data_IF_107679591757
#
_entry.id   IF_107679591757
#
_cell.length_a   1.000
_cell.length_b   1.000
_cell.length_c   1.000
_cell.angle_alpha   90.00
_cell.angle_beta   90.00
_cell.angle_gamma   90.00
#
_symmetry.space_group_name_H-M   'P 1'
#
loop_
_entity.id
_entity.type
_entity.pdbx_description
1 polymer ?
#
# COMPACT_ATOMS: atom_id res chain seq x y z
N UNK A 1 77.02 -12.64 20.97
CA UNK A 1 76.62 -13.78 21.08
C UNK A 1 75.06 -12.81 21.54
N UNK A 2 74.47 -12.95 20.36
CA UNK A 2 72.98 -13.52 19.86
C UNK A 2 71.97 -13.37 20.81
N UNK A 3 70.83 -13.19 20.37
CA UNK A 3 69.97 -12.97 19.06
C UNK A 3 68.69 -12.37 19.29
N UNK A 4 68.18 -11.95 18.42
CA UNK A 4 66.55 -11.71 18.34
C UNK A 4 65.80 -12.47 18.29
N UNK A 5 64.27 -11.95 18.40
CA UNK A 5 63.11 -11.74 17.94
C UNK A 5 61.66 -11.52 18.47
N UNK A 6 60.81 -11.08 18.02
CA UNK A 6 58.93 -10.59 18.26
C UNK A 6 58.53 -11.82 18.54
N UNK A 7 57.42 -11.56 19.27
CA UNK A 7 55.74 -12.23 18.91
C UNK A 7 55.07 -11.68 19.65
N UNK A 8 54.43 -11.12 19.10
CA UNK A 8 52.95 -11.02 18.42
C UNK A 8 51.76 -10.87 19.58
N UNK A 9 51.05 -10.13 19.66
CA UNK A 9 49.63 -9.88 20.34
C UNK A 9 48.61 -10.44 19.14
N UNK A 10 48.30 -11.81 19.68
CA UNK A 10 46.99 -12.23 19.07
C UNK A 10 45.92 -11.97 19.06
N UNK A 11 45.48 -11.06 18.78
CA UNK A 11 44.01 -10.33 18.39
C UNK A 11 42.83 -11.01 17.91
N UNK A 12 41.99 -11.68 18.70
CA UNK A 12 41.03 -13.08 17.69
C UNK A 12 40.22 -12.31 16.37
N UNK A 13 40.90 -12.95 15.65
CA UNK A 13 40.30 -12.91 14.03
C UNK A 13 38.99 -13.80 13.72
N UNK A 14 38.44 -14.06 14.89
CA UNK A 14 37.36 -14.82 15.49
C UNK A 14 36.11 -13.55 14.36
N UNK A 15 36.05 -12.35 15.31
CA UNK A 15 35.15 -11.02 15.79
C UNK A 15 35.03 -10.41 14.22
N UNK A 16 35.71 -10.61 13.00
CA UNK A 16 35.82 -9.95 12.01
C UNK A 16 35.30 -10.68 10.76
N UNK A 17 35.36 -12.17 10.72
CA UNK A 17 34.73 -12.95 10.28
C UNK A 17 33.06 -12.90 10.37
N UNK A 18 32.28 -12.95 11.62
CA UNK A 18 31.28 -13.06 11.97
C UNK A 18 30.71 -11.60 11.20
N UNK A 19 31.12 -10.49 11.24
CA UNK A 19 30.55 -9.70 10.65
C UNK A 19 30.19 -9.49 9.19
N UNK A 20 31.30 -10.60 8.67
CA UNK A 20 31.29 -10.26 6.91
C UNK A 20 29.86 -11.44 6.50
N UNK A 21 29.83 -12.24 7.26
CA UNK A 21 28.64 -13.33 7.08
C UNK A 21 27.12 -12.67 7.38
N UNK A 22 27.12 -11.63 8.21
CA UNK A 22 25.51 -10.86 8.59
C UNK A 22 25.38 -9.96 7.32
N UNK A 23 26.70 -9.24 6.69
CA UNK A 23 26.04 -8.41 5.41
C UNK A 23 25.88 -9.48 4.38
N UNK A 24 26.24 -10.50 4.21
CA UNK A 24 25.89 -11.14 3.16
C UNK A 24 24.59 -12.05 3.26
N UNK A 25 24.37 -12.49 4.58
CA UNK A 25 23.29 -13.03 4.93
C UNK A 25 22.39 -12.51 4.66
N UNK A 26 22.04 -10.56 5.20
CA UNK A 26 20.90 -9.52 4.82
C UNK A 26 20.97 -9.29 3.52
N UNK A 27 22.20 -9.11 2.68
CA UNK A 27 21.60 -8.72 1.16
C UNK A 27 21.04 -9.70 0.14
N UNK A 28 21.40 -11.45 0.74
CA UNK A 28 20.40 -12.13 0.16
C UNK A 28 19.16 -12.25 0.33
N UNK A 29 18.50 -11.68 1.49
CA UNK A 29 17.29 -11.98 1.74
C UNK A 29 16.05 -10.55 1.12
N UNK A 30 16.90 -9.06 1.05
CA UNK A 30 16.79 -8.54 0.82
C UNK A 30 17.09 -8.29 -1.06
N UNK A 31 17.43 -9.16 -1.99
CA UNK A 31 17.73 -9.56 -3.28
C UNK A 31 16.55 -10.29 -3.53
N UNK A 32 16.20 -11.56 -3.02
CA UNK A 32 14.65 -11.68 -3.40
C UNK A 32 13.38 -11.73 -3.04
N UNK A 33 13.84 -10.67 -2.21
CA UNK A 33 12.29 -9.91 -1.63
C UNK A 33 12.09 -9.10 -2.81
N UNK A 34 13.19 -8.46 -3.21
CA UNK A 34 13.29 -7.44 -4.39
C UNK A 34 12.52 -7.93 -5.90
N UNK A 35 13.29 -9.13 -6.35
CA UNK A 35 12.64 -9.83 -7.26
C UNK A 35 11.58 -10.35 -6.88
N UNK A 36 10.97 -10.41 -6.01
CA UNK A 36 9.12 -10.90 -6.08
C UNK A 36 8.45 -9.79 -5.97
N UNK A 37 8.98 -8.37 -5.29
CA UNK A 37 8.14 -7.43 -5.75
C UNK A 37 8.19 -7.01 -7.02
N UNK A 38 9.08 -7.31 -7.66
CA UNK A 38 9.38 -7.06 -9.31
C UNK A 38 8.23 -7.44 -10.18
N UNK A 39 8.11 -9.10 -9.87
CA UNK A 39 7.47 -9.81 -10.74
C UNK A 39 6.03 -9.42 -10.13
N UNK A 40 6.39 -9.51 -8.77
CA UNK A 40 4.13 -8.97 -8.43
C UNK A 40 3.89 -8.13 -9.00
N UNK A 41 4.82 -7.00 -9.67
CA UNK A 41 4.30 -6.11 -9.94
C UNK A 41 4.29 -5.66 -11.64
N UNK A 42 4.91 -6.33 -12.19
CA UNK A 42 4.67 -7.05 -13.75
C UNK A 42 3.63 -7.46 -13.78
N UNK A 43 3.38 -8.60 -12.56
CA UNK A 43 1.96 -9.40 -12.90
C UNK A 43 0.37 -8.68 -12.99
N UNK A 44 1.11 -7.68 -12.21
CA UNK A 44 -0.18 -6.77 -11.97
C UNK A 44 -0.60 -5.88 -12.95
N UNK A 45 0.71 -5.06 -13.67
CA UNK A 45 0.15 -4.41 -14.36
C UNK A 45 0.11 -5.15 -16.08
N UNK A 46 0.22 -6.02 -16.10
CA UNK A 46 0.06 -7.22 -17.30
C UNK A 46 -1.68 -7.61 -17.18
N UNK A 47 -2.25 -7.65 -15.74
CA UNK A 47 -3.26 -8.19 -15.73
C UNK A 47 -4.36 -7.30 -16.27
N UNK A 48 -5.83 -7.89 -16.77
CA UNK A 48 -6.71 -6.73 -17.84
C UNK A 48 -7.07 -6.13 -16.96
N UNK A 49 -7.81 -4.60 -17.50
CA UNK A 49 -8.40 -3.88 -16.70
C UNK A 49 -7.29 -2.98 -16.08
N UNK A 50 -5.76 -3.10 -15.82
CA UNK A 50 -5.06 -2.32 -15.14
C UNK A 50 -4.73 -1.34 -16.05
N UNK A 51 -4.27 0.19 -15.31
CA UNK A 51 -4.23 0.69 -16.43
C UNK A 51 -2.39 1.12 -16.76
N UNK A 52 -2.26 1.54 -17.83
CA UNK A 52 -0.75 1.76 -17.99
C UNK A 52 -0.05 2.54 -17.10
N UNK A 53 0.94 2.25 -16.69
CA UNK A 53 1.96 3.07 -15.40
C UNK A 53 1.89 2.48 -14.22
N UNK A 54 0.82 1.42 -13.91
CA UNK A 54 0.26 0.69 -12.63
C UNK A 54 1.59 0.18 -12.14
N UNK A 55 2.72 -0.24 -13.18
CA UNK A 55 4.11 -1.38 -12.93
C UNK A 55 4.23 -0.18 -11.81
N UNK A 56 4.78 0.66 -12.41
CA UNK A 56 5.35 1.69 -11.32
C UNK A 56 4.76 2.02 -10.00
N UNK A 57 3.61 1.97 -9.98
CA UNK A 57 2.95 2.93 -9.06
C UNK A 57 2.87 1.72 -8.20
N UNK A 58 2.69 0.69 -8.56
CA UNK A 58 3.37 -0.89 -7.62
C UNK A 58 4.67 -0.57 -6.88
N UNK A 59 5.34 -0.77 -8.09
CA UNK A 59 6.86 -0.87 -7.23
C UNK A 59 7.28 -0.07 -6.19
N UNK A 60 6.82 1.64 -6.55
CA UNK A 60 6.99 2.47 -5.42
C UNK A 60 6.17 1.91 -4.27
N UNK A 61 4.97 1.59 -4.35
CA UNK A 61 3.90 1.16 -3.11
C UNK A 61 4.31 0.31 -1.97
N UNK A 62 5.10 -0.66 -2.85
CA UNK A 62 5.40 -2.53 -2.31
C UNK A 62 6.51 -1.94 -1.40
N UNK A 63 7.91 -0.88 -2.26
CA UNK A 63 8.94 -1.03 -1.70
C UNK A 63 9.20 0.40 -0.72
N UNK A 64 8.03 1.23 -0.59
CA UNK A 64 8.07 2.11 0.46
C UNK A 64 7.85 1.79 1.80
N UNK A 65 7.43 0.22 1.95
CA UNK A 65 7.07 -0.39 3.30
C UNK A 65 8.31 -1.34 3.33
N UNK A 66 9.10 -1.39 4.63
CA UNK A 66 10.48 -2.42 4.14
C UNK A 66 10.15 -3.38 4.71
N UNK A 67 8.80 -3.65 5.50
CA UNK A 67 8.41 -5.31 5.83
C UNK A 67 8.22 -6.09 4.16
N UNK A 68 7.81 -5.34 2.90
CA UNK A 68 7.50 -5.89 1.64
C UNK A 68 8.85 -6.76 1.12
N UNK A 69 9.97 -6.29 1.09
CA UNK A 69 11.30 -7.20 0.78
C UNK A 69 11.67 -8.58 1.83
N UNK A 70 10.80 -8.70 3.06
CA UNK A 70 10.75 -9.93 3.61
C UNK A 70 9.68 -10.80 3.53
N UNK A 71 8.41 -10.40 3.15
CA UNK A 71 6.91 -10.51 2.66
C UNK A 71 6.68 -12.07 1.87
N UNK A 72 6.36 -12.56 1.76
CA UNK A 72 5.61 -13.94 1.01
C UNK A 72 4.67 -13.04 -0.02
N UNK A 73 4.15 -13.36 -1.29
CA UNK A 73 3.10 -13.12 -2.01
C UNK A 73 2.13 -12.80 -1.29
N UNK A 74 1.61 -13.44 -0.41
CA UNK A 74 0.40 -13.36 0.59
C UNK A 74 0.32 -12.41 1.55
N UNK A 75 1.79 -11.62 2.24
CA UNK A 75 2.45 -11.24 3.00
C UNK A 75 2.13 -9.60 1.91
N UNK A 76 2.50 -9.73 0.52
CA UNK A 76 2.31 -8.44 -0.18
C UNK A 76 1.05 -7.77 -0.39
N UNK A 77 0.14 -8.62 -0.39
CA UNK A 77 -1.43 -8.81 -0.44
C UNK A 77 -1.81 -8.03 0.68
N UNK A 78 -1.25 -8.54 2.19
CA UNK A 78 -2.11 -8.01 3.21
C UNK A 78 -1.01 -6.66 3.25
N UNK A 79 -0.03 -6.32 2.83
CA UNK A 79 0.62 -4.75 2.97
C UNK A 79 -0.39 -4.31 2.11
N UNK A 80 -0.80 -4.46 1.16
CA UNK A 80 -1.63 -3.67 0.40
C UNK A 80 -2.84 -3.36 0.68
N UNK A 81 -3.76 -4.17 1.58
CA UNK A 81 -5.16 -3.85 2.06
C UNK A 81 -4.51 -3.29 2.95
N UNK A 82 -3.91 -2.96 4.01
CA UNK A 82 -2.94 -1.93 4.99
C UNK A 82 -2.92 -0.67 5.05
N UNK A 83 -2.51 -0.37 3.89
CA UNK A 83 -1.53 0.60 2.69
C UNK A 83 -2.94 1.13 1.93
N UNK A 84 -3.86 0.55 1.78
CA UNK A 84 -5.41 0.99 1.02
C UNK A 84 -5.97 1.72 2.38
N UNK A 85 -6.29 0.89 3.49
CA UNK A 85 -7.21 1.51 4.79
C UNK A 85 -6.06 2.55 5.15
N UNK A 86 -5.20 2.49 5.25
CA UNK A 86 -4.03 3.79 5.80
C UNK A 86 -4.28 5.14 5.38
N UNK A 87 -4.32 5.10 4.02
CA UNK A 87 -4.54 6.52 3.30
C UNK A 87 -6.04 6.39 2.73
N UNK A 88 -7.20 5.59 3.10
CA UNK A 88 -8.47 6.00 3.24
C UNK A 88 -8.67 6.75 4.41
N UNK A 89 -7.95 6.11 5.11
CA UNK A 89 -8.40 6.82 6.78
C UNK A 89 -8.12 8.22 7.19
N UNK A 90 -6.20 8.54 5.91
CA UNK A 90 -5.90 9.45 6.26
C UNK A 90 -6.67 10.64 5.10
N UNK A 91 -7.69 10.48 3.90
CA UNK A 91 -8.33 10.99 3.15
C UNK A 91 -9.57 11.36 3.95
N UNK A 92 -10.13 10.64 4.50
CA UNK A 92 -11.15 11.01 5.76
C UNK A 92 -11.02 11.75 7.06
N UNK A 93 -9.98 11.85 7.39
CA UNK A 93 -9.15 12.99 8.29
C UNK A 93 -9.22 14.00 7.40
N UNK A 94 -8.57 14.24 6.22
CA UNK A 94 -8.05 15.36 5.33
C UNK A 94 -10.08 15.86 5.34
N UNK A 95 -10.78 14.87 4.53
CA UNK A 95 -11.90 15.32 4.22
C UNK A 95 -12.70 15.70 5.88
N UNK A 96 -12.76 15.51 6.48
CA UNK A 96 -13.18 15.94 7.97
C UNK A 96 -12.44 17.54 8.14
N UNK A 97 -11.32 17.07 8.00
CA UNK A 97 -10.41 19.09 7.75
C UNK A 97 -11.33 19.98 7.07
N UNK A 98 -11.34 19.43 5.78
CA UNK A 98 -12.29 20.19 4.98
C UNK A 98 -13.51 20.71 5.59
N UNK A 99 -14.67 19.72 5.85
CA UNK A 99 -15.53 20.40 6.07
C UNK A 99 -15.59 21.01 7.74
N UNK A 100 -14.48 21.31 8.48
CA UNK A 100 -14.60 22.48 8.91
C UNK A 100 -14.23 24.26 8.81
N UNK A 101 -13.85 24.17 7.41
CA UNK A 101 -13.75 25.44 6.82
C UNK A 101 -15.29 25.70 6.30
N UNK A 102 -16.02 26.77 6.92
CA UNK A 102 -17.16 27.11 7.42
C UNK A 102 -17.60 27.56 5.59
N UNK A 103 -16.05 28.50 5.05
CA UNK A 103 -16.44 29.45 4.27
C UNK A 103 -15.95 29.13 2.71
N UNK A 104 -15.09 28.42 2.90
CA UNK A 104 -14.26 27.48 1.69
C UNK A 104 -14.81 26.46 0.50
N UNK A 105 -16.57 26.09 1.17
CA UNK A 105 -17.11 25.77 0.61
C UNK A 105 -18.41 25.76 0.44
N UNK A 106 -18.88 25.59 -0.42
CA UNK A 106 -21.01 26.10 -0.74
C UNK A 106 -21.36 24.86 -0.09
N UNK A 107 -22.47 24.75 0.33
CA UNK A 107 -23.32 23.75 0.22
C UNK A 107 -23.55 22.60 -0.22
N UNK A 108 -23.42 22.60 -1.50
CA UNK A 108 -23.37 21.24 -2.41
C UNK A 108 -22.21 20.61 -2.26
N UNK A 109 -20.94 21.78 -2.28
CA UNK A 109 -19.68 20.85 -2.32
C UNK A 109 -19.31 20.16 -0.63
N UNK A 110 -20.18 20.80 0.02
CA UNK A 110 -20.06 20.16 1.54
C UNK A 110 -21.04 18.94 1.92
N UNK A 111 -22.02 19.10 1.17
CA UNK A 111 -22.65 17.36 0.96
C UNK A 111 -22.02 16.49 0.30
N UNK A 112 -21.08 16.43 -0.87
CA UNK A 112 -20.09 15.57 -1.55
C UNK A 112 -19.36 15.29 -0.33
N UNK A 113 -19.11 15.96 0.37
CA UNK A 113 -17.37 16.04 1.14
C UNK A 113 -17.88 15.10 2.31
N UNK A 114 -19.62 15.38 2.73
CA UNK A 114 -20.22 14.60 3.79
C UNK A 114 -19.81 12.98 3.27
N UNK A 115 -20.71 12.87 2.06
CA UNK A 115 -21.14 11.60 1.43
C UNK A 115 -19.76 10.84 1.78
N UNK A 116 -18.60 11.80 0.53
CA UNK A 116 -17.07 10.91 0.35
C UNK A 116 -16.74 10.63 1.78
N UNK A 117 -16.78 11.31 2.96
CA UNK A 117 -16.68 11.28 4.73
C UNK A 117 -17.10 9.56 4.78
N UNK A 118 -18.22 9.96 4.64
CA UNK A 118 -19.15 8.65 4.98
C UNK A 118 -19.06 7.30 4.27
N UNK A 119 -18.55 7.23 3.12
CA UNK A 119 -18.36 5.86 1.91
C UNK A 119 -16.77 5.67 2.59
N UNK A 120 -16.17 6.60 2.66
CA UNK A 120 -14.66 6.44 3.21
C UNK A 120 -15.02 5.82 4.64
N UNK A 121 -15.51 5.74 5.44
CA UNK A 121 -15.82 5.22 6.86
C UNK A 121 -16.89 3.50 6.70
N UNK A 122 -17.20 3.30 5.44
CA UNK A 122 -17.66 1.92 4.85
C UNK A 122 -16.50 1.25 4.43
N UNK A 123 -16.15 2.09 3.42
CA UNK A 123 -14.19 1.07 2.64
C UNK A 123 -13.65 1.43 3.60
N UNK A 124 -13.62 1.51 4.94
CA UNK A 124 -12.68 1.35 5.93
C UNK A 124 -12.97 0.05 6.20
N UNK A 125 -14.28 0.13 6.84
CA UNK A 125 -14.68 -1.15 7.08
C UNK A 125 -14.82 -2.64 6.41
N UNK A 126 -15.15 -2.09 5.15
CA UNK A 126 -15.21 -3.07 4.23
C UNK A 126 -13.17 -4.09 4.12
N UNK A 127 -12.52 -2.97 4.16
CA UNK A 127 -10.78 -3.28 3.82
C UNK A 127 -10.43 -3.97 5.20
N UNK A 128 -11.00 -3.73 6.65
CA UNK A 128 -11.22 -4.43 7.67
C UNK A 128 -11.51 -6.01 7.83
N UNK A 129 -12.68 -6.36 7.13
CA UNK A 129 -13.31 -7.47 6.78
C UNK A 129 -12.86 -8.37 5.75
N UNK A 130 -12.33 -7.62 4.74
CA UNK A 130 -11.61 -8.30 3.87
C UNK A 130 -10.36 -8.69 4.29
N UNK A 131 -9.32 -8.34 5.12
CA UNK A 131 -8.44 -8.63 5.99
C UNK A 131 -8.45 -9.72 6.39
N UNK A 132 -9.81 -9.64 6.85
CA UNK A 132 -9.78 -10.82 7.99
C UNK A 132 -10.08 -11.55 7.14
N UNK A 133 -10.88 -11.96 6.15
CA UNK A 133 -10.96 -13.04 5.10
C UNK A 133 -9.77 -13.62 4.28
N UNK A 134 -9.28 -12.47 4.80
CA UNK A 134 -8.18 -12.93 3.68
C UNK A 134 -7.26 -13.79 4.49
N UNK A 135 -6.67 -13.28 5.51
CA UNK A 135 -5.51 -14.12 6.41
C UNK A 135 -7.15 -15.38 6.65
N UNK A 136 -7.69 -15.88 6.68
CA UNK A 136 -8.65 -16.97 7.06
C UNK A 136 -8.82 -17.74 5.54
N UNK A 137 -7.79 -17.12 4.16
CA UNK A 137 -7.48 -17.62 2.98
C UNK A 137 -9.15 -18.06 2.57
N UNK A 138 -10.46 -16.88 2.61
CA UNK A 138 -10.92 -16.76 1.87
C UNK A 138 -10.73 -15.79 0.84
N UNK A 139 -10.72 -15.54 0.11
CA UNK A 139 -10.10 -15.11 -0.74
C UNK A 139 -11.02 -14.63 -1.92
N UNK A 140 -12.42 -15.27 -2.17
CA UNK A 140 -13.23 -15.13 -2.63
C UNK A 140 -14.24 -13.74 -1.56
N UNK A 141 -14.41 -14.32 -0.74
CA UNK A 141 -15.12 -13.17 0.30
C UNK A 141 -13.94 -11.86 0.55
N UNK A 142 -13.18 -12.05 0.49
CA UNK A 142 -12.14 -10.92 0.43
C UNK A 142 -12.42 -10.24 -0.84
N UNK A 143 -12.13 -11.08 -1.73
CA UNK A 143 -12.47 -10.21 -2.93
C UNK A 143 -14.07 -9.60 -2.92
N UNK A 144 -15.09 -9.92 -2.93
CA UNK A 144 -16.41 -8.91 -2.89
C UNK A 144 -16.39 -7.92 -1.78
N UNK A 145 -15.89 -7.90 -0.57
CA UNK A 145 -15.46 -6.74 0.12
C UNK A 145 -14.66 -5.61 -0.27
N UNK A 146 -13.64 -6.22 -1.12
CA UNK A 146 -13.04 -5.17 -1.58
C UNK A 146 -13.03 -4.68 -3.03
N UNK A 147 -14.10 -5.30 -3.89
CA UNK A 147 -15.22 -4.66 -4.87
C UNK A 147 -15.81 -3.54 -4.20
N UNK A 148 -16.49 -3.30 -3.28
CA UNK A 148 -17.04 -2.15 -2.86
C UNK A 148 -15.98 -1.18 -2.45
N UNK A 149 -14.99 -1.28 -1.96
CA UNK A 149 -13.84 -0.50 -1.60
C UNK A 149 -13.32 0.06 -3.08
N UNK A 150 -13.06 -0.66 -4.15
CA UNK A 150 -12.44 0.10 -5.49
C UNK A 150 -13.75 0.95 -6.11
N UNK A 151 -14.35 1.48 -5.99
CA UNK A 151 -15.73 1.95 -6.11
C UNK A 151 -15.74 3.22 -5.59
N UNK A 152 -15.29 3.19 -4.28
CA UNK A 152 -15.60 4.50 -3.33
C UNK A 152 -14.70 5.73 -4.10
N UNK A 153 -13.46 5.75 -4.47
CA UNK A 153 -12.88 6.83 -4.83
C UNK A 153 -13.77 7.37 -5.74
N UNK A 154 -14.46 6.57 -6.67
CA UNK A 154 -14.77 7.35 -7.85
C UNK A 154 -16.02 7.26 -7.86
N UNK A 155 -16.60 7.00 -6.82
CA UNK A 155 -18.43 7.20 -6.44
C UNK A 155 -17.96 8.78 -5.66
N UNK A 156 -16.99 9.14 -4.82
CA UNK A 156 -16.44 10.48 -4.18
C UNK A 156 -16.47 11.70 -5.47
N UNK A 157 -16.26 11.33 -6.38
CA UNK A 157 -15.56 12.13 -7.56
C UNK A 157 -17.14 12.50 -8.19
N UNK A 158 -17.78 11.68 -8.61
CA UNK A 158 -19.11 11.76 -9.37
C UNK A 158 -20.14 12.47 -8.17
N UNK A 159 -20.00 12.49 -6.97
CA UNK A 159 -20.84 13.27 -5.84
C UNK A 159 -20.33 14.64 -6.25
N UNK A 160 -19.35 15.13 -6.80
CA UNK A 160 -18.95 16.84 -7.53
C UNK A 160 -19.69 16.91 -8.46
N UNK A 161 -19.37 15.82 -9.68
CA UNK A 161 -19.69 16.33 -11.03
C UNK A 161 -21.17 16.02 -11.04
N UNK A 162 -22.05 14.88 -10.54
CA UNK A 162 -23.64 15.35 -10.55
C UNK A 162 -24.02 16.51 -10.14
N UNK A 163 -24.09 17.54 -9.31
CA UNK A 163 -23.97 18.45 -8.93
C UNK A 163 -23.31 20.10 -9.79
N UNK A 164 -23.43 20.47 -10.92
CA UNK A 164 -22.21 21.29 -10.98
C UNK A 164 -22.05 22.95 -10.03
N UNK A 165 -23.06 22.56 -9.29
CA UNK A 165 -23.25 24.06 -8.02
C UNK A 165 -21.55 23.42 -7.23
N UNK A 166 -21.80 21.88 -7.19
CA UNK A 166 -20.38 22.14 -6.23
C UNK A 166 -19.07 22.78 -6.68
N UNK A 167 -19.07 22.82 -7.67
CA UNK A 167 -17.73 22.68 -8.49
C UNK A 167 -16.90 21.37 -8.54
N UNK A 168 -15.21 21.75 -8.74
CA UNK A 168 -14.67 20.62 -8.82
C UNK A 168 -14.33 20.42 -7.46
N UNK A 169 -14.22 18.71 -7.25
CA UNK A 169 -13.85 17.94 -6.46
C UNK A 169 -12.09 18.39 -5.91
N UNK A 170 -12.10 19.10 -4.55
CA UNK A 170 -10.94 18.95 -3.52
C UNK A 170 -9.91 17.40 -3.07
N UNK A 171 -10.17 16.76 -4.07
CA UNK A 171 -10.23 15.14 -3.68
C UNK A 171 -9.69 14.62 -4.76
N UNK A 172 -9.47 14.79 -5.82
CA UNK A 172 -9.14 14.46 -6.73
C UNK A 172 -7.64 13.45 -7.31
N UNK A 173 -7.04 14.56 -6.52
CA UNK A 173 -5.14 13.86 -6.29
C UNK A 173 -5.56 12.65 -5.63
N UNK A 174 -6.48 12.42 -4.70
CA UNK A 174 -6.07 11.31 -3.32
C UNK A 174 -6.90 10.87 -3.63
N UNK A 175 -8.08 10.72 -4.51
CA UNK A 175 -9.27 9.63 -5.12
C UNK A 175 -8.40 8.70 -6.39
N UNK A 176 -7.49 9.55 -7.10
CA UNK A 176 -6.63 8.56 -8.19
C UNK A 176 -5.80 7.78 -7.42
N UNK A 177 -5.07 8.25 -6.19
CA UNK A 177 -3.93 7.22 -5.26
C UNK A 177 -5.12 6.13 -4.65
N UNK A 178 -6.01 6.29 -4.23
CA UNK A 178 -6.93 5.54 -3.90
C UNK A 178 -7.66 4.71 -4.81
N UNK A 179 -8.31 5.18 -5.42
CA UNK A 179 -8.44 3.99 -6.81
C UNK A 179 -7.57 3.19 -7.01
N UNK A 180 -5.86 3.75 -7.45
CA UNK A 180 -5.21 3.01 -7.73
C UNK A 180 -4.37 1.79 -6.42
N UNK A 181 -4.66 2.36 -4.99
CA UNK A 181 -4.14 1.25 -4.29
C UNK A 181 -5.35 0.09 -3.85
N UNK A 182 -6.66 0.89 -4.28
CA UNK A 182 -7.89 -0.18 -4.03
C UNK A 182 -7.21 -1.14 -5.31
N UNK A 183 -7.07 -0.99 -6.73
CA UNK A 183 -6.99 -1.78 -7.51
C UNK A 183 -5.57 -2.99 -7.48
N UNK A 184 -4.42 -2.15 -6.64
CA UNK A 184 -3.72 -3.41 -6.49
C UNK A 184 -3.86 -4.46 -5.24
N UNK A 185 -5.31 -3.57 -3.88
CA UNK A 185 -5.14 -4.59 -2.57
C UNK A 185 -6.52 -5.40 -3.36
N UNK A 186 -6.97 -5.28 -4.28
CA UNK A 186 -8.45 -6.04 -5.17
C UNK A 186 -7.79 -7.42 -6.25
N UNK A 187 -7.02 -7.17 -6.88
CA UNK A 187 -6.01 -7.94 -7.35
C UNK A 187 -5.36 -8.86 -6.71
N UNK A 188 -4.49 -8.33 -5.73
CA UNK A 188 -4.42 -9.39 -4.69
C UNK A 188 -5.24 -10.73 -4.14
N UNK A 189 -6.59 -10.33 -3.91
CA UNK A 189 -7.45 -10.84 -3.34
C UNK A 189 -8.03 -11.51 -4.33
N UNK A 190 -8.19 -11.27 -6.17
CA UNK A 190 -8.75 -12.11 -7.03
C UNK A 190 -7.50 -13.05 -7.54
N UNK A 191 -6.81 -12.98 -7.58
CA UNK A 191 -5.53 -13.90 -7.95
C UNK A 191 -4.70 -14.86 -7.08
N UNK A 192 -5.16 -15.03 -6.28
CA UNK A 192 -4.67 -16.04 -5.00
C UNK A 192 -5.92 -17.26 -5.33
N UNK A 193 -5.54 -18.27 -5.66
CA UNK A 193 -6.80 -19.67 -5.29
C UNK A 193 -6.02 -20.43 -4.02
#
# INVERSE_FOLDING_TARGET
>A
MSNRFFSEFSLPLFFFTFSLIFLHVSNAKSHKGRALIEETCKQYSESPGVPDGSQKFCLTTLESVKKSYKASFKGLGLISLELTKTNMTHVKAYVKKLLKDKKKFNKYAKMALKDCRDQYSDAIYNIKYAKMLFKKKDYGGANAYMSAVLDTPSDCEEGFSENSRAGGSPLTKQNDILNKLAGLAIWFTAVIR
#
